data_IF_938218548031
#
_entry.id   IF_938218548031
#
_cell.length_a   1.000
_cell.length_b   1.000
_cell.length_c   1.000
_cell.angle_alpha   90.00
_cell.angle_beta   90.00
_cell.angle_gamma   90.00
#
_symmetry.space_group_name_H-M   'P 1'
#
loop_
_entity.id
_entity.type
_entity.pdbx_description
1 polymer ?
#
# COMPACT_ATOMS: atom_id res chain seq x y z
N UNK A 1 -5.90 -58.08 12.42
CA UNK A 1 -4.64 -57.85 12.28
C UNK A 1 -4.42 -56.44 10.69
N UNK A 2 -4.39 -55.31 11.66
CA UNK A 2 -3.47 -54.58 10.61
C UNK A 2 -3.21 -53.37 11.65
N UNK A 3 -2.08 -52.91 11.82
CA UNK A 3 -1.90 -51.74 12.28
C UNK A 3 -1.98 -50.31 11.86
N UNK A 4 -2.37 -49.44 12.51
CA UNK A 4 -2.39 -48.35 12.19
C UNK A 4 -1.91 -46.83 13.02
N UNK A 5 -0.67 -46.58 12.54
CA UNK A 5 0.39 -45.66 13.34
C UNK A 5 -0.18 -44.37 13.24
N UNK A 6 -0.96 -44.11 14.62
CA UNK A 6 -1.24 -42.31 14.37
C UNK A 6 0.46 -41.97 14.30
N UNK A 7 0.54 -40.70 13.61
CA UNK A 7 1.92 -39.66 13.73
C UNK A 7 1.01 -38.27 14.30
N UNK A 8 1.56 -38.65 15.19
CA UNK A 8 1.99 -37.15 16.31
C UNK A 8 2.79 -36.19 15.21
N UNK A 9 2.36 -35.13 15.01
CA UNK A 9 2.92 -33.98 14.47
C UNK A 9 3.07 -33.19 15.85
N UNK A 10 4.52 -33.27 16.20
CA UNK A 10 4.93 -32.20 16.99
C UNK A 10 5.15 -30.77 16.68
N UNK A 11 3.93 -29.83 16.55
CA UNK A 11 4.76 -28.62 16.80
C UNK A 11 6.04 -27.74 17.04
N UNK A 12 7.02 -28.06 16.92
CA UNK A 12 7.90 -27.38 17.02
C UNK A 12 7.85 -25.63 16.77
N UNK A 13 7.68 -24.93 18.29
CA UNK A 13 7.66 -23.72 18.51
C UNK A 13 9.37 -23.43 18.68
N UNK A 14 9.97 -22.43 17.54
CA UNK A 14 10.96 -22.11 17.93
C UNK A 14 11.31 -20.87 18.68
N UNK A 15 11.68 -20.85 20.08
CA UNK A 15 11.28 -19.44 20.74
C UNK A 15 13.10 -19.30 20.65
N UNK A 16 13.42 -17.92 19.79
CA UNK A 16 14.75 -17.53 19.79
C UNK A 16 14.87 -16.24 21.22
N UNK A 17 15.68 -17.51 22.08
CA UNK A 17 16.11 -16.81 23.47
C UNK A 17 17.09 -15.57 22.51
N UNK A 18 16.72 -14.62 22.81
CA UNK A 18 18.03 -13.30 22.62
C UNK A 18 18.64 -12.75 24.31
N UNK A 19 19.73 -13.08 24.77
CA UNK A 19 20.44 -12.47 25.71
C UNK A 19 20.45 -11.17 25.80
N UNK A 20 19.52 -10.08 25.89
CA UNK A 20 20.48 -8.64 25.85
C UNK A 20 20.78 -8.53 27.30
N UNK A 21 21.95 -8.77 27.32
CA UNK A 21 23.05 -7.90 28.30
C UNK A 21 23.00 -6.44 28.23
N UNK A 22 22.51 -5.92 28.78
CA UNK A 22 22.83 -4.54 29.34
C UNK A 22 24.35 -3.84 29.21
N UNK A 23 25.24 -3.65 27.72
CA UNK A 23 26.13 -2.68 27.72
C UNK A 23 25.77 -1.48 26.76
N UNK A 24 26.20 -0.45 27.07
CA UNK A 24 26.07 0.37 25.41
C UNK A 24 27.29 0.12 24.65
N UNK A 25 26.64 0.03 23.53
CA UNK A 25 27.15 -0.38 22.11
C UNK A 25 28.34 0.89 21.90
N UNK A 26 29.22 1.03 22.24
CA UNK A 26 30.87 1.67 21.49
C UNK A 26 31.17 0.89 20.58
N UNK A 27 31.40 1.52 18.81
CA UNK A 27 31.17 1.80 18.01
C UNK A 27 32.74 0.99 17.67
N UNK A 28 33.17 0.10 18.53
CA UNK A 28 34.53 -0.83 18.52
C UNK A 28 34.47 -1.73 18.61
N UNK A 29 34.05 -3.01 17.53
CA UNK A 29 34.64 -4.02 17.70
C UNK A 29 33.38 -5.45 16.39
N UNK A 30 33.68 -4.44 15.45
CA UNK A 30 32.82 -5.85 14.35
C UNK A 30 34.10 -5.75 13.61
N UNK A 31 34.72 -7.32 14.15
CA UNK A 31 35.97 -7.44 13.44
C UNK A 31 35.56 -8.09 12.41
N UNK A 32 35.92 -7.81 10.89
CA UNK A 32 35.98 -8.79 9.65
C UNK A 32 36.97 -9.97 9.59
N UNK A 33 36.21 -11.02 9.51
CA UNK A 33 37.05 -12.40 9.23
C UNK A 33 37.08 -12.35 7.39
N UNK A 34 38.03 -11.92 6.74
CA UNK A 34 38.76 -11.67 5.14
C UNK A 34 39.52 -10.74 5.04
N UNK A 35 39.92 -10.40 4.32
CA UNK A 35 40.14 -9.10 3.45
C UNK A 35 39.47 -8.09 3.05
N UNK A 36 39.54 -7.02 4.14
CA UNK A 36 38.80 -5.72 4.10
C UNK A 36 39.10 -4.81 3.21
N UNK A 37 40.52 -4.36 2.83
CA UNK A 37 41.01 -3.92 2.08
C UNK A 37 40.22 -3.20 0.90
N UNK A 38 38.83 -3.10 1.05
CA UNK A 38 38.17 -1.93 -0.54
C UNK A 38 36.89 -1.32 -0.23
N UNK A 39 36.94 -1.53 1.29
CA UNK A 39 35.85 -0.83 1.85
C UNK A 39 35.86 0.43 2.10
N UNK A 40 36.15 1.37 1.26
CA UNK A 40 36.23 2.69 1.37
C UNK A 40 34.73 3.54 2.01
N UNK A 41 35.03 4.31 3.03
CA UNK A 41 33.96 4.88 3.15
C UNK A 41 33.37 5.90 2.06
N UNK A 42 32.64 5.47 1.44
CA UNK A 42 31.81 6.58 0.93
C UNK A 42 30.58 6.85 1.49
N UNK A 43 30.72 7.87 2.14
CA UNK A 43 29.58 8.77 2.74
C UNK A 43 28.89 8.93 2.02
N UNK A 44 27.49 8.18 2.49
CA UNK A 44 25.93 8.34 1.57
C UNK A 44 25.49 9.77 1.22
N UNK A 45 26.14 9.71 0.08
CA UNK A 45 25.56 11.46 -0.31
C UNK A 45 24.38 12.24 0.35
N UNK A 46 24.64 13.15 1.12
CA UNK A 46 23.56 13.92 1.52
C UNK A 46 22.44 14.22 0.46
N UNK A 47 21.60 13.52 0.27
CA UNK A 47 20.34 14.38 -0.39
C UNK A 47 19.31 13.00 -0.32
N UNK A 48 19.41 11.67 -0.02
CA UNK A 48 18.07 11.49 0.25
C UNK A 48 17.48 10.88 1.72
N UNK A 49 16.74 12.32 1.78
CA UNK A 49 15.99 11.68 3.45
C UNK A 49 15.47 10.18 3.74
N UNK A 50 15.90 9.61 4.16
CA UNK A 50 15.38 7.90 4.06
C UNK A 50 13.60 7.79 4.14
N UNK A 51 13.10 8.99 4.57
CA UNK A 51 11.60 9.08 4.25
C UNK A 51 11.30 9.93 3.94
N UNK A 52 11.08 9.92 2.08
CA UNK A 52 10.36 10.71 1.09
C UNK A 52 8.86 10.33 1.45
N UNK A 53 8.43 10.84 2.45
CA UNK A 53 7.06 10.74 2.72
C UNK A 53 6.05 12.15 2.68
N UNK A 54 4.90 12.11 2.22
CA UNK A 54 4.22 13.44 2.91
C UNK A 54 3.55 13.10 3.81
N UNK A 55 3.02 14.05 4.92
CA UNK A 55 1.82 14.03 5.61
C UNK A 55 0.46 14.24 5.28
N UNK A 56 -0.53 13.02 5.35
CA UNK A 56 -1.75 13.54 5.23
C UNK A 56 -2.24 13.84 6.51
N UNK A 57 -3.20 14.76 6.90
CA UNK A 57 -3.64 15.38 8.16
C UNK A 57 -4.90 14.09 8.16
N UNK A 58 -5.08 13.85 9.43
CA UNK A 58 -6.35 13.27 9.74
C UNK A 58 -7.67 14.17 9.72
N UNK A 59 -8.77 13.76 9.42
CA UNK A 59 -10.77 14.20 9.20
C UNK A 59 -10.78 13.87 7.81
N UNK A 60 -12.23 14.13 7.92
CA UNK A 60 -13.52 13.62 7.10
C UNK A 60 -12.55 14.48 5.76
N UNK A 61 -13.00 13.62 4.51
CA UNK A 61 -13.00 14.01 3.24
C UNK A 61 -14.34 13.33 2.42
N UNK A 62 -14.66 13.76 1.24
CA UNK A 62 -15.81 13.36 0.40
C UNK A 62 -14.69 12.73 -0.52
N UNK A 63 -15.41 10.92 -0.05
CA UNK A 63 -14.54 9.70 -1.15
C UNK A 63 -15.73 9.37 -2.16
N UNK A 64 -15.39 9.39 -3.34
CA UNK A 64 -16.34 8.48 -4.44
C UNK A 64 -16.32 10.01 -5.69
N UNK A 65 -17.60 10.22 -6.19
CA UNK A 65 -18.85 11.10 -6.93
C UNK A 65 -19.44 10.71 -6.97
N UNK A 66 -20.70 11.46 -7.20
CA UNK A 66 -22.06 11.54 -7.70
C UNK A 66 -22.23 11.77 -8.89
N UNK A 67 -21.76 12.09 -10.05
CA UNK A 67 -21.96 12.48 -11.27
C UNK A 67 -21.93 11.61 -11.77
N UNK A 68 -23.21 11.67 -12.46
CA UNK A 68 -23.50 10.23 -13.88
C UNK A 68 -22.61 11.11 -15.02
N UNK A 69 -21.83 10.41 -15.20
CA UNK A 69 -20.68 11.12 -16.98
C UNK A 69 -21.87 10.55 -18.01
N UNK A 70 -22.52 11.85 -18.30
CA UNK A 70 -23.21 12.09 -19.76
C UNK A 70 -22.44 12.62 -20.66
N UNK A 71 -22.05 10.75 -21.26
CA UNK A 71 -21.45 11.22 -22.51
C UNK A 71 -22.19 10.55 -24.19
N UNK A 72 -22.62 11.64 -24.46
CA UNK A 72 -23.10 11.78 -26.14
C UNK A 72 -22.12 10.78 -27.08
N UNK A 73 -22.99 9.25 -26.39
CA UNK A 73 -21.95 8.32 -27.71
C UNK A 73 -22.58 7.94 -28.73
N UNK A 74 -23.35 9.16 -29.44
CA UNK A 74 -23.81 9.19 -30.81
C UNK A 74 -22.73 9.37 -31.57
N UNK A 75 -21.85 10.63 -31.06
CA UNK A 75 -20.67 10.84 -32.28
C UNK A 75 -19.40 9.77 -31.89
N UNK A 76 -19.73 9.14 -30.89
CA UNK A 76 -19.07 7.88 -31.16
C UNK A 76 -18.64 6.71 -32.49
N UNK A 77 -17.85 6.44 -32.80
CA UNK A 77 -17.30 4.95 -33.97
C UNK A 77 -17.76 3.95 -32.93
N UNK A 78 -18.26 2.64 -33.55
CA UNK A 78 -19.00 1.67 -32.85
C UNK A 78 -17.56 0.84 -31.78
N UNK A 79 -16.50 1.04 -32.19
CA UNK A 79 -15.35 0.83 -31.24
C UNK A 79 -15.29 1.41 -30.56
N UNK A 80 -15.36 2.53 -30.39
CA UNK A 80 -15.23 3.73 -29.43
C UNK A 80 -16.65 3.91 -28.04
N UNK A 81 -17.52 3.25 -28.86
CA UNK A 81 -18.99 3.05 -28.18
C UNK A 81 -19.07 1.48 -27.08
N UNK A 82 -17.81 0.58 -28.12
CA UNK A 82 -18.26 -0.95 -27.02
C UNK A 82 -16.70 -0.15 -26.02
N UNK A 83 -15.64 0.41 -26.39
CA UNK A 83 -14.81 0.89 -25.11
C UNK A 83 -15.42 1.47 -23.94
N UNK A 84 -16.25 2.73 -24.27
CA UNK A 84 -17.37 3.18 -23.51
C UNK A 84 -17.97 2.21 -22.73
N UNK A 85 -18.52 1.61 -23.28
CA UNK A 85 -19.48 0.66 -22.51
C UNK A 85 -18.93 0.21 -21.22
N UNK A 86 -17.75 -0.34 -22.25
CA UNK A 86 -16.61 -1.27 -21.25
C UNK A 86 -16.56 -0.05 -20.18
N UNK A 87 -15.69 0.89 -20.41
CA UNK A 87 -15.66 1.92 -19.27
C UNK A 87 -16.62 2.30 -18.82
N UNK A 88 -17.92 2.47 -19.36
CA UNK A 88 -18.87 2.90 -18.48
C UNK A 88 -19.30 2.01 -16.86
N UNK A 89 -19.17 0.31 -17.49
CA UNK A 89 -19.35 -0.56 -16.53
C UNK A 89 -18.24 -0.19 -15.40
N UNK A 90 -16.99 0.02 -15.72
CA UNK A 90 -15.87 0.37 -14.78
C UNK A 90 -16.19 2.07 -13.88
N UNK A 91 -16.94 2.84 -14.29
CA UNK A 91 -16.89 4.18 -13.83
C UNK A 91 -18.60 4.27 -13.15
N UNK A 92 -19.56 3.14 -12.78
CA UNK A 92 -19.84 2.96 -12.22
C UNK A 92 -19.96 3.02 -10.81
N UNK A 93 -18.71 2.04 -10.41
CA UNK A 93 -18.63 1.99 -9.06
C UNK A 93 -17.78 3.01 -8.16
N UNK A 94 -17.39 4.46 -8.53
CA UNK A 94 -16.86 5.37 -8.02
C UNK A 94 -17.78 6.17 -7.51
N UNK A 95 -19.19 5.85 -7.60
CA UNK A 95 -20.01 6.43 -6.58
C UNK A 95 -20.87 5.53 -5.99
N UNK A 96 -21.64 5.89 -4.92
CA UNK A 96 -22.10 7.39 -4.70
C UNK A 96 -21.15 8.16 -4.00
N UNK A 97 -20.76 9.22 -4.07
CA UNK A 97 -19.86 10.15 -2.72
C UNK A 97 -20.64 9.59 -1.41
N UNK A 98 -19.47 9.51 -0.32
CA UNK A 98 -19.66 9.43 0.94
C UNK A 98 -18.36 9.92 2.09
N UNK A 99 -19.02 9.98 2.86
CA UNK A 99 -17.86 10.91 3.91
C UNK A 99 -17.53 10.06 4.38
N UNK A 100 -15.96 9.69 4.26
CA UNK A 100 -14.76 9.21 5.14
C UNK A 100 -14.03 9.99 6.01
N UNK A 101 -13.66 9.35 7.00
CA UNK A 101 -12.59 10.09 7.91
C UNK A 101 -11.78 9.26 8.80
N UNK A 102 -10.54 9.66 8.16
CA UNK A 102 -9.64 8.84 8.27
C UNK A 102 -8.39 9.21 9.26
N UNK A 103 -7.82 8.85 10.26
CA UNK A 103 -6.66 9.21 11.03
C UNK A 103 -5.63 9.96 9.72
N UNK A 104 -4.36 10.67 10.54
CA UNK A 104 -3.16 11.69 9.99
C UNK A 104 -2.46 10.13 9.60
N UNK A 105 -1.71 9.79 8.23
CA UNK A 105 -0.98 8.75 7.90
C UNK A 105 0.37 9.99 7.16
N UNK A 106 1.08 9.24 6.87
CA UNK A 106 2.33 9.63 5.59
C UNK A 106 2.38 8.46 4.88
N UNK A 107 2.54 9.02 3.64
CA UNK A 107 2.17 8.42 2.30
C UNK A 107 3.88 8.75 1.02
N UNK A 108 4.04 7.44 0.59
CA UNK A 108 5.19 8.00 -0.03
C UNK A 108 4.81 9.49 -1.00
N UNK A 109 5.94 9.84 -1.36
CA UNK A 109 6.08 11.62 -1.91
C UNK A 109 6.02 10.86 -3.24
N UNK A 110 6.75 9.87 -4.10
CA UNK A 110 6.86 8.96 -4.99
C UNK A 110 6.05 7.31 -5.40
N UNK A 111 6.39 6.71 -6.05
CA UNK A 111 6.10 5.90 -6.51
C UNK A 111 7.40 5.19 -6.40
N UNK A 112 7.07 3.68 -5.74
CA UNK A 112 8.67 3.22 -5.43
C UNK A 112 9.58 2.92 -6.79
N UNK A 113 10.44 4.04 -6.52
CA UNK A 113 11.25 3.42 -7.76
C UNK A 113 12.08 2.43 -8.15
N UNK A 114 13.01 2.10 -9.13
CA UNK A 114 13.68 1.13 -9.69
C UNK A 114 14.89 1.13 -8.72
N UNK A 115 15.48 1.59 -7.97
CA UNK A 115 16.45 1.96 -7.45
C UNK A 115 16.12 1.27 -6.10
N UNK A 116 15.19 2.09 -5.16
CA UNK A 116 14.39 1.27 -4.20
C UNK A 116 14.45 -0.06 -4.21
N UNK A 117 13.58 -0.21 -5.41
CA UNK A 117 13.46 -1.85 -5.41
C UNK A 117 14.23 -2.69 -5.79
N UNK A 118 15.43 -2.55 -5.94
CA UNK A 118 16.38 -2.54 -6.12
C UNK A 118 17.40 -3.43 -4.48
N UNK A 119 17.28 -2.60 -4.02
CA UNK A 119 17.79 -2.37 -2.42
C UNK A 119 16.87 -3.33 -1.92
N UNK A 120 16.19 -3.31 -2.05
CA UNK A 120 15.05 -4.56 -1.52
C UNK A 120 15.18 -5.64 -1.95
N UNK A 121 15.55 -6.19 -3.23
CA UNK A 121 16.22 -7.54 -4.14
C UNK A 121 17.27 -8.22 -3.35
N UNK A 122 18.03 -7.09 -2.99
CA UNK A 122 19.57 -7.10 -2.71
C UNK A 122 19.15 -7.53 -0.63
N UNK A 123 18.54 -6.78 -0.39
CA UNK A 123 18.37 -7.26 0.88
C UNK A 123 17.65 -8.38 1.89
N UNK A 124 16.61 -9.12 0.37
CA UNK A 124 15.41 -10.31 0.82
C UNK A 124 15.84 -11.29 0.29
N UNK A 125 17.13 -11.14 -1.05
CA UNK A 125 16.97 -12.03 -2.15
C UNK A 125 15.40 -12.56 -2.70
N UNK A 126 14.36 -11.25 -2.82
CA UNK A 126 13.16 -11.37 -3.17
C UNK A 126 13.50 -11.13 -4.84
N UNK A 127 12.68 -11.75 -5.59
CA UNK A 127 12.76 -11.91 -7.36
C UNK A 127 12.43 -10.79 -8.20
N UNK A 128 13.46 -11.01 -8.98
CA UNK A 128 13.12 -9.69 -9.42
C UNK A 128 11.93 -9.26 -10.44
N UNK A 129 11.04 -7.77 -10.67
CA UNK A 129 10.22 -8.43 -11.51
C UNK A 129 10.01 -8.51 -13.09
N UNK A 130 8.96 -9.23 -13.62
CA UNK A 130 8.82 -9.15 -15.33
C UNK A 130 9.77 -8.72 -16.16
N UNK A 131 9.86 -7.33 -15.84
CA UNK A 131 10.23 -6.65 -16.59
C UNK A 131 11.83 -6.07 -16.38
N UNK A 132 12.42 -6.41 -15.75
CA UNK A 132 13.58 -6.28 -14.69
C UNK A 132 14.63 -6.09 -16.02
N UNK A 133 14.79 -6.46 -16.82
CA UNK A 133 16.13 -7.20 -17.72
C UNK A 133 15.86 -5.90 -19.03
N UNK A 134 14.56 -5.09 -19.20
CA UNK A 134 14.08 -4.37 -20.24
C UNK A 134 14.63 -3.32 -19.50
N UNK A 135 16.37 -2.32 -20.43
CA UNK A 135 16.32 -1.34 -20.04
C UNK A 135 15.82 0.02 -20.57
N UNK A 136 14.29 -0.40 -21.23
CA UNK A 136 13.57 1.25 -21.53
C UNK A 136 12.55 1.05 -20.07
N UNK A 137 12.43 -0.24 -18.81
CA UNK A 137 11.56 0.08 -17.97
C UNK A 137 12.20 0.04 -16.80
N UNK A 138 13.73 -0.05 -16.80
CA UNK A 138 14.49 -0.60 -15.44
C UNK A 138 15.52 0.84 -15.18
N UNK A 139 15.12 1.84 -15.63
CA UNK A 139 15.73 3.10 -15.50
C UNK A 139 15.50 3.86 -14.10
N UNK A 140 16.78 3.82 -13.17
CA UNK A 140 16.83 3.88 -11.70
C UNK A 140 15.44 4.51 -11.33
N UNK A 141 15.49 6.01 -11.76
CA UNK A 141 14.46 6.82 -11.25
C UNK A 141 13.19 6.43 -11.95
N UNK A 142 13.00 5.68 -12.66
CA UNK A 142 11.35 5.28 -12.94
C UNK A 142 10.70 4.13 -12.17
N UNK A 143 9.45 4.70 -11.88
CA UNK A 143 8.86 3.68 -10.97
C UNK A 143 9.39 1.94 -11.37
N UNK A 144 8.90 1.18 -10.43
CA UNK A 144 9.23 -0.35 -10.75
C UNK A 144 8.11 -0.57 -11.33
N UNK A 145 7.77 -1.41 -12.09
CA UNK A 145 6.84 -2.43 -12.97
C UNK A 145 7.06 -3.49 -12.87
N UNK A 146 5.57 -4.20 -13.52
CA UNK A 146 5.42 -5.98 -13.51
C UNK A 146 5.78 -6.42 -12.31
N UNK A 147 5.62 -5.83 -10.68
CA UNK A 147 5.16 -6.18 -9.81
C UNK A 147 4.04 -6.49 -9.48
N UNK A 148 3.34 -8.20 -9.05
CA UNK A 148 2.18 -8.08 -8.28
C UNK A 148 1.71 -7.35 -7.51
N UNK A 149 0.83 -7.92 -6.17
CA UNK A 149 0.28 -7.23 -4.89
C UNK A 149 1.02 -7.53 -4.26
N UNK A 150 1.73 -8.71 -4.36
CA UNK A 150 2.45 -9.88 -3.14
C UNK A 150 3.42 -8.99 -3.03
N UNK A 151 4.35 -8.89 -3.94
CA UNK A 151 5.47 -8.01 -4.41
C UNK A 151 5.72 -6.65 -3.53
N UNK A 152 4.56 -5.92 -4.05
CA UNK A 152 4.54 -4.84 -3.84
C UNK A 152 4.14 -4.82 -2.41
N UNK A 153 3.15 -5.65 -1.41
CA UNK A 153 3.10 -5.60 0.00
C UNK A 153 4.43 -6.35 0.54
N UNK A 154 5.15 -7.43 0.25
CA UNK A 154 6.39 -7.19 0.57
C UNK A 154 7.42 -6.50 0.29
N UNK A 155 7.72 -5.74 -0.34
CA UNK A 155 8.26 -4.27 -0.19
C UNK A 155 8.26 -3.21 0.86
N UNK A 156 7.04 -3.26 1.02
CA UNK A 156 6.34 -1.79 1.65
C UNK A 156 6.53 -2.73 2.62
N UNK A 157 6.51 -3.49 3.77
CA UNK A 157 6.52 -4.63 5.00
C UNK A 157 8.07 -4.32 5.24
N UNK A 158 9.24 -4.87 4.24
CA UNK A 158 10.65 -4.66 4.42
C UNK A 158 10.81 -2.92 4.97
N UNK A 159 10.46 -2.31 3.93
CA UNK A 159 10.38 -0.80 4.75
C UNK A 159 10.21 0.37 5.84
N UNK A 160 9.37 -1.20 6.77
CA UNK A 160 8.42 -0.64 7.57
C UNK A 160 7.32 0.25 7.48
N UNK A 161 6.68 -0.14 5.99
CA UNK A 161 5.19 0.64 5.67
C UNK A 161 4.64 -0.60 4.89
N UNK A 162 3.25 -0.35 4.70
CA UNK A 162 2.47 -0.82 4.46
C UNK A 162 1.92 -0.36 2.72
N UNK A 163 0.94 -1.09 1.99
CA UNK A 163 0.17 -0.09 0.95
C UNK A 163 -0.60 0.83 2.12
N UNK A 164 -0.76 1.57 0.86
CA UNK A 164 -2.04 2.81 1.09
C UNK A 164 -3.52 1.78 1.18
N UNK A 165 -4.51 2.16 2.33
CA UNK A 165 -5.90 2.15 1.25
C UNK A 165 -6.45 2.73 0.40
N UNK A 166 -7.35 2.16 -0.38
CA UNK A 166 -8.18 3.12 -1.35
C UNK A 166 -8.10 4.23 -1.13
N UNK A 167 -8.81 4.92 0.65
CA UNK A 167 -9.29 5.76 0.82
C UNK A 167 -8.24 7.17 1.11
N UNK A 168 -6.95 6.33 1.45
CA UNK A 168 -5.96 6.85 1.81
C UNK A 168 -5.03 7.75 0.82
N UNK A 169 -5.22 6.54 -0.24
CA UNK A 169 -5.17 7.13 -1.83
C UNK A 169 -5.52 8.07 -2.39
N UNK A 170 -7.04 8.19 -2.71
CA UNK A 170 -7.79 9.10 -2.95
C UNK A 170 -7.82 10.13 -2.07
N UNK A 171 -7.56 9.89 -0.91
CA UNK A 171 -7.67 11.81 -0.09
C UNK A 171 -6.32 12.36 -0.45
N UNK A 172 -5.40 11.19 -0.39
CA UNK A 172 -3.83 12.37 -0.96
C UNK A 172 -3.97 12.92 -2.25
N UNK A 173 -4.60 12.13 -3.30
CA UNK A 173 -4.27 12.42 -4.63
C UNK A 173 -5.98 13.79 -4.44
N UNK A 174 -6.85 13.82 -4.07
CA UNK A 174 -7.86 15.15 -4.53
C UNK A 174 -7.89 15.87 -3.73
N UNK A 175 -7.06 15.68 -2.63
CA UNK A 175 -7.50 16.91 -1.09
C UNK A 175 -8.23 17.29 -0.68
N UNK A 176 -8.56 18.20 0.43
CA UNK A 176 -9.91 18.50 0.94
C UNK A 176 -10.69 19.31 -0.18
N UNK A 177 -10.34 19.78 -0.90
CA UNK A 177 -11.17 20.44 -1.92
C UNK A 177 -12.13 19.53 -2.67
N UNK A 178 -11.48 18.08 -2.78
CA UNK A 178 -11.89 17.50 -3.82
C UNK A 178 -11.37 17.26 -4.96
N UNK A 179 -10.31 17.71 -5.03
CA UNK A 179 -9.54 17.90 -7.04
C UNK A 179 -10.45 16.82 -8.16
N UNK A 180 -10.23 16.87 -9.26
CA UNK A 180 -10.67 15.90 -10.22
C UNK A 180 -9.44 15.26 -10.77
N UNK A 181 -8.45 16.10 -10.94
CA UNK A 181 -6.99 15.54 -10.77
C UNK A 181 -5.98 16.15 -9.62
N UNK A 182 -4.97 15.71 -9.75
CA UNK A 182 -4.13 16.21 -8.12
C UNK A 182 -3.58 17.64 -7.96
N UNK A 183 -3.43 18.06 -9.39
CA UNK A 183 -3.25 19.26 -9.78
C UNK A 183 -4.97 20.59 -9.98
N UNK A 184 -5.74 20.15 -9.54
CA UNK A 184 -7.10 20.94 -9.60
C UNK A 184 -8.59 20.30 -10.48
N UNK A 185 -9.01 20.78 -11.08
CA UNK A 185 -10.60 20.46 -11.94
C UNK A 185 -10.00 20.23 -13.15
N UNK A 186 -8.92 20.76 -14.11
CA UNK A 186 -9.14 21.12 -15.48
C UNK A 186 -8.14 20.29 -15.60
N UNK A 187 -8.13 19.33 -17.25
CA UNK A 187 -7.46 18.88 -17.77
C UNK A 187 -5.94 19.21 -18.20
N UNK A 188 -4.74 18.78 -17.73
CA UNK A 188 -3.55 19.62 -18.38
C UNK A 188 -2.47 18.82 -18.72
N UNK A 189 -1.92 18.73 -19.99
CA UNK A 189 -1.27 17.62 -20.25
C UNK A 189 0.86 17.96 -19.48
N UNK A 190 0.79 19.08 -19.39
CA UNK A 190 1.90 19.14 -18.77
C UNK A 190 2.53 18.71 -17.39
N UNK A 191 1.37 18.20 -16.61
CA UNK A 191 1.40 17.82 -15.45
C UNK A 191 1.41 16.63 -14.72
N UNK A 192 1.38 15.82 -15.80
CA UNK A 192 1.53 14.34 -15.73
C UNK A 192 2.00 13.52 -16.96
N UNK A 193 2.36 11.48 -16.99
CA UNK A 193 2.26 11.04 -18.17
C UNK A 193 1.33 10.29 -18.32
N UNK A 194 0.22 10.29 -19.28
CA UNK A 194 -0.67 9.69 -19.56
C UNK A 194 -0.68 9.52 -21.30
N UNK A 195 -1.75 8.72 -21.49
CA UNK A 195 -2.15 8.80 -23.04
C UNK A 195 -1.46 8.66 -24.33
N UNK A 196 -0.30 8.06 -23.66
CA UNK A 196 1.11 7.76 -24.40
C UNK A 196 1.86 8.69 -25.34
N UNK A 197 1.66 9.75 -24.20
CA UNK A 197 2.51 11.01 -24.65
C UNK A 197 4.15 10.61 -24.96
N UNK A 198 4.26 9.66 -23.73
CA UNK A 198 6.08 9.03 -23.80
C UNK A 198 5.78 7.97 -24.25
N UNK A 199 6.92 6.86 -24.46
CA UNK A 199 6.57 5.71 -24.96
C UNK A 199 7.11 5.07 -23.99
N UNK A 200 6.65 5.36 -22.65
CA UNK A 200 7.41 4.15 -21.32
C UNK A 200 6.86 5.09 -20.03
N UNK A 201 7.08 4.72 -18.88
CA UNK A 201 7.15 5.78 -17.79
C UNK A 201 8.08 6.56 -17.48
N UNK A 202 7.86 7.73 -16.53
CA UNK A 202 8.64 8.82 -16.49
C UNK A 202 9.09 8.43 -15.35
N UNK A 203 10.35 9.36 -14.93
CA UNK A 203 10.71 9.50 -13.26
C UNK A 203 10.10 9.91 -12.93
N UNK A 204 10.09 9.11 -11.40
CA UNK A 204 9.01 9.66 -10.50
C UNK A 204 8.98 10.89 -10.12
N UNK A 205 9.32 11.53 -10.45
CA UNK A 205 9.73 13.38 -9.81
C UNK A 205 9.60 14.24 -11.30
N UNK A 206 9.16 13.45 -12.64
CA UNK A 206 9.09 14.40 -13.81
C UNK A 206 8.06 15.77 -13.47
N UNK A 207 7.12 15.53 -12.62
CA UNK A 207 6.04 16.67 -12.92
C UNK A 207 5.82 17.19 -11.92
N UNK A 208 7.09 18.30 -11.47
CA UNK A 208 6.50 19.10 -10.34
C UNK A 208 5.27 19.90 -10.11
N UNK A 209 4.99 20.22 -11.38
CA UNK A 209 3.14 21.06 -11.20
C UNK A 209 2.38 20.22 -11.28
N UNK A 210 2.77 18.79 -11.75
CA UNK A 210 1.29 17.94 -10.84
C UNK A 210 1.33 17.30 -9.80
N UNK A 211 1.35 17.61 -9.05
CA UNK A 211 1.76 17.22 -7.53
C UNK A 211 0.10 17.33 -6.99
N UNK A 212 -0.32 16.67 -5.73
CA UNK A 212 -1.31 16.77 -5.21
C UNK A 212 -1.25 17.79 -3.97
N UNK A 213 -2.80 18.24 -3.26
CA UNK A 213 -2.41 19.13 -2.51
C UNK A 213 -1.45 18.69 -1.71
N UNK A 214 -1.12 17.54 -1.28
CA UNK A 214 0.08 17.18 0.11
C UNK A 214 1.24 16.80 -0.28
N UNK A 215 1.30 17.26 -1.62
CA UNK A 215 2.93 17.26 -2.36
C UNK A 215 3.15 15.58 -2.76
N UNK A 216 2.24 15.33 -2.93
CA UNK A 216 2.64 13.75 -4.01
C UNK A 216 2.38 13.77 -5.04
N UNK A 217 3.72 12.86 -5.41
CA UNK A 217 4.07 12.92 -7.33
C UNK A 217 3.17 12.05 -8.13
N UNK A 218 2.73 12.41 -9.24
CA UNK A 218 2.58 11.05 -10.07
C UNK A 218 1.04 10.09 -9.69
N UNK A 219 0.10 10.84 -8.73
CA UNK A 219 -1.19 10.33 -8.31
C UNK A 219 -1.73 10.76 -9.49
N UNK A 220 -1.76 11.12 -11.03
CA UNK A 220 -2.43 10.73 -12.16
C UNK A 220 -1.46 10.67 -13.53
N UNK A 221 -1.55 9.17 -13.77
CA UNK A 221 -1.06 8.73 -14.84
C UNK A 221 0.56 7.78 -14.23
N UNK A 222 1.33 8.01 -15.10
CA UNK A 222 2.91 7.06 -14.67
C UNK A 222 2.31 5.69 -14.59
N UNK A 223 2.40 5.47 -13.13
CA UNK A 223 2.12 3.67 -13.36
C UNK A 223 0.37 4.01 -12.29
N UNK A 224 -0.63 2.97 -13.28
CA UNK A 224 -1.43 2.20 -11.93
C UNK A 224 -0.54 1.71 -10.59
N UNK A 225 -1.15 1.86 -9.28
CA UNK A 225 -1.37 1.68 -7.94
C UNK A 225 -1.64 1.04 -7.44
N UNK A 226 -0.87 -0.02 -6.91
CA UNK A 226 -1.68 -1.46 -5.50
C UNK A 226 -1.73 -0.38 -4.75
N UNK A 227 -3.23 -0.80 -4.27
CA UNK A 227 -3.83 -0.31 -3.11
C UNK A 227 -4.37 -1.34 -2.03
N UNK A 228 -4.50 -1.07 -0.57
CA UNK A 228 -4.78 -2.67 -0.43
C UNK A 228 -5.74 -3.40 -0.38
N UNK A 229 -6.89 -2.52 -0.54
CA UNK A 229 -8.32 -2.91 -0.44
C UNK A 229 -8.76 -4.35 -1.48
N UNK A 230 -9.42 -4.88 -1.47
CA UNK A 230 -10.19 -5.57 -2.19
C UNK A 230 -11.34 -4.72 -3.23
N UNK A 231 -11.18 -5.41 -4.21
CA UNK A 231 -12.27 -4.35 -5.32
C UNK A 231 -13.47 -5.17 -5.21
N UNK A 232 -14.97 -4.27 -4.78
CA UNK A 232 -15.90 -4.50 -4.91
C UNK A 232 -16.51 -3.47 -5.69
N UNK A 233 -17.11 -3.91 -7.28
CA UNK A 233 -17.76 -2.61 -7.62
C UNK A 233 -19.21 -1.43 -6.67
N UNK A 234 -19.66 -2.10 -5.75
CA UNK A 234 -20.45 -2.07 -5.28
C UNK A 234 -20.30 -1.79 -3.74
N UNK A 235 -19.09 -1.58 -3.38
CA UNK A 235 -18.53 -1.08 -2.14
C UNK A 235 -19.48 0.31 -1.52
N UNK A 236 -18.78 1.12 -2.91
CA UNK A 236 -19.25 2.98 -2.15
C UNK A 236 -21.00 2.74 -1.90
N UNK A 237 -22.06 1.91 -2.25
CA UNK A 237 -23.20 1.98 -2.72
C UNK A 237 -23.17 1.58 -1.14
N UNK A 238 -22.49 0.69 -0.08
CA UNK A 238 -22.81 -0.15 0.80
C UNK A 238 -22.18 0.87 2.06
N UNK A 239 -21.12 1.60 1.49
CA UNK A 239 -19.82 2.74 2.45
C UNK A 239 -21.09 3.36 2.88
N UNK A 240 -21.43 3.44 4.41
CA UNK A 240 -21.99 4.79 4.58
C UNK A 240 -20.75 5.87 5.12
N UNK A 241 -20.94 6.34 6.59
CA UNK A 241 -20.03 7.04 6.77
C UNK A 241 -19.58 5.95 7.21
N UNK A 242 -17.74 6.04 7.16
CA UNK A 242 -16.60 5.06 7.95
C UNK A 242 -15.24 5.91 7.88
N UNK A 243 -14.98 5.19 9.36
CA UNK A 243 -13.74 5.63 9.83
C UNK A 243 -12.50 4.46 9.44
N UNK A 244 -11.33 4.90 9.08
CA UNK A 244 -10.61 4.31 8.46
C UNK A 244 -11.00 2.96 7.49
N UNK A 245 -11.59 2.75 6.31
CA UNK A 245 -11.78 1.94 5.86
C UNK A 245 -10.81 1.23 5.00
N UNK A 246 -10.71 -0.31 5.28
CA UNK A 246 -9.94 -1.09 4.48
C UNK A 246 -10.04 -1.85 3.71
N UNK A 247 -11.52 -1.04 2.77
CA UNK A 247 -11.99 -1.70 1.64
C UNK A 247 -13.45 -3.43 2.76
N UNK A 248 -13.46 -4.14 1.52
CA UNK A 248 -14.62 -5.26 1.72
C UNK A 248 -13.70 -6.15 2.36
N UNK A 249 -13.94 -6.69 3.30
CA UNK A 249 -13.38 -7.39 4.15
C UNK A 249 -12.93 -8.73 3.48
N UNK A 250 -13.59 -9.23 2.05
CA UNK A 250 -13.14 -10.04 1.14
C UNK A 250 -13.27 -9.67 0.01
N UNK A 251 -12.72 -10.04 -1.05
CA UNK A 251 -12.70 -9.61 -2.43
C UNK A 251 -14.07 -10.64 -2.86
N UNK A 252 -15.33 -9.66 -3.85
CA UNK A 252 -15.96 -10.14 -4.39
C UNK A 252 -15.36 -11.20 -5.67
N UNK A 253 -16.27 -12.15 -6.34
CA UNK A 253 -15.76 -13.07 -7.07
C UNK A 253 -16.19 -12.56 -8.42
N UNK A 254 -15.87 -11.74 -9.34
CA UNK A 254 -16.30 -11.39 -10.74
C UNK A 254 -16.38 -12.65 -11.35
N UNK A 255 -17.07 -12.65 -12.36
CA UNK A 255 -17.76 -13.90 -13.13
C UNK A 255 -17.43 -13.29 -14.14
N UNK A 256 -16.69 -13.80 -15.49
CA UNK A 256 -16.79 -13.97 -16.88
C UNK A 256 -17.96 -13.40 -17.76
N UNK A 257 -18.51 -12.71 -17.98
CA UNK A 257 -19.63 -12.23 -18.88
C UNK A 257 -20.10 -12.80 -20.06
N UNK A 258 -18.32 -13.11 -21.14
CA UNK A 258 -18.67 -13.74 -22.39
C UNK A 258 -17.59 -12.28 -23.05
N UNK A 259 -17.62 -11.10 -22.90
CA UNK A 259 -16.44 -10.16 -23.44
C UNK A 259 -15.08 -10.14 -23.22
N UNK A 260 -14.43 -9.42 -24.37
CA UNK A 260 -12.92 -9.63 -23.88
C UNK A 260 -12.86 -9.05 -22.87
N UNK A 261 -13.33 -8.63 -22.21
CA UNK A 261 -13.06 -7.21 -20.73
C UNK A 261 -13.30 -8.66 -20.02
N UNK A 262 -13.82 -9.43 -19.89
CA UNK A 262 -14.69 -10.37 -18.68
C UNK A 262 -13.53 -11.42 -18.83
N UNK A 263 -12.88 -12.01 -19.46
CA UNK A 263 -12.18 -12.74 -19.64
C UNK A 263 -10.96 -12.80 -18.49
N UNK A 264 -10.28 -11.30 -18.05
CA UNK A 264 -9.54 -11.35 -17.14
C UNK A 264 -10.07 -11.23 -15.99
N UNK A 265 -11.41 -10.55 -15.78
CA UNK A 265 -12.37 -9.96 -15.14
C UNK A 265 -12.72 -11.46 -13.40
N UNK A 266 -12.37 -12.78 -14.04
CA UNK A 266 -12.51 -13.99 -13.33
C UNK A 266 -12.01 -13.50 -12.24
N UNK A 267 -12.58 -14.09 -10.86
CA UNK A 267 -11.78 -14.06 -9.46
C UNK A 267 -12.05 -12.85 -8.55
N UNK A 268 -11.10 -12.90 -7.39
CA UNK A 268 -11.12 -11.90 -6.61
C UNK A 268 -10.41 -11.15 -6.95
N UNK A 269 -10.23 -9.68 -6.97
CA UNK A 269 -9.56 -8.41 -7.16
C UNK A 269 -9.53 -7.43 -6.33
N UNK A 270 -8.03 -7.24 -6.46
CA UNK A 270 -7.45 -5.97 -5.60
C UNK A 270 -7.35 -4.57 -6.12
N UNK A 271 -7.86 -3.65 -5.49
CA UNK A 271 -7.88 -2.48 -6.52
C UNK A 271 -6.76 -1.69 -6.51
N UNK A 272 -6.61 -1.20 -7.97
CA UNK A 272 -5.85 -0.16 -8.20
C UNK A 272 -6.02 1.16 -8.69
N UNK A 273 -5.33 2.41 -8.82
CA UNK A 273 -5.35 3.48 -8.72
C UNK A 273 -4.36 4.62 -9.69
N UNK A 274 -4.97 5.47 -9.90
CA UNK A 274 -4.44 6.76 -10.71
C UNK A 274 -4.22 6.81 -11.89
N UNK A 275 -4.23 5.65 -13.03
CA UNK A 275 -4.27 5.40 -14.14
C UNK A 275 -2.87 5.32 -14.33
N UNK A 276 -2.32 5.13 -15.89
CA UNK A 276 -0.87 4.83 -16.42
C UNK A 276 -0.48 5.63 -17.42
N UNK A 277 0.84 5.62 -18.06
CA UNK A 277 1.20 6.48 -19.08
C UNK A 277 0.53 5.75 -20.51
N UNK A 278 -0.27 4.61 -20.01
CA UNK A 278 -0.50 4.51 -21.65
C UNK A 278 -2.50 4.71 -21.34
N UNK A 279 -3.11 4.72 -20.26
CA UNK A 279 -3.95 5.20 -19.52
C UNK A 279 -4.99 6.51 -20.62
N UNK A 280 -6.67 6.23 -20.63
CA UNK A 280 -6.86 7.45 -21.47
C UNK A 280 -6.96 8.51 -20.12
N UNK A 281 -7.50 9.93 -20.64
CA UNK A 281 -7.30 11.09 -19.45
C UNK A 281 -8.56 10.42 -18.95
N UNK A 282 -9.85 10.17 -18.64
CA UNK A 282 -11.25 9.44 -17.66
C UNK A 282 -10.26 8.22 -16.81
N UNK A 283 -9.12 7.95 -17.54
CA UNK A 283 -8.61 6.39 -16.24
C UNK A 283 -7.53 7.78 -15.29
N UNK A 284 -7.27 8.62 -15.76
CA UNK A 284 -6.32 9.66 -14.72
C UNK A 284 -6.74 10.74 -13.56
N UNK A 285 -8.27 10.01 -13.24
CA UNK A 285 -9.11 10.96 -12.28
C UNK A 285 -8.61 10.21 -10.73
N UNK A 286 -8.67 11.42 -9.88
CA UNK A 286 -8.44 10.47 -8.70
C UNK A 286 -9.69 10.21 -8.08
N UNK A 287 -10.74 10.15 -8.19
CA UNK A 287 -12.04 9.18 -8.03
C UNK A 287 -11.87 7.57 -9.18
N UNK A 288 -11.54 8.00 -10.45
CA UNK A 288 -11.29 6.33 -10.77
C UNK A 288 -10.53 5.28 -10.29
N UNK A 289 -11.63 4.50 -10.58
CA UNK A 289 -11.22 2.95 -9.57
C UNK A 289 -10.78 1.67 -10.87
N UNK A 290 -9.64 1.27 -10.38
CA UNK A 290 -9.97 0.12 -10.99
C UNK A 290 -9.55 -0.91 -10.60
N UNK A 291 -8.88 -2.50 -11.11
CA UNK A 291 -8.67 -3.46 -10.41
C UNK A 291 -8.02 -4.79 -11.13
N UNK A 292 -7.05 -5.06 -10.68
CA UNK A 292 -6.15 -6.25 -11.06
C UNK A 292 -6.31 -7.59 -10.21
N UNK A 293 -6.03 -8.74 -11.12
CA UNK A 293 -5.50 -9.91 -10.41
C UNK A 293 -4.55 -9.66 -9.48
N UNK A 294 -4.51 -10.21 -8.32
CA UNK A 294 -3.30 -10.05 -7.13
C UNK A 294 -1.78 -10.56 -7.67
N UNK A 295 -2.15 -12.15 -8.26
CA UNK A 295 -1.21 -12.58 -8.73
C UNK A 295 -0.49 -12.06 -10.08
N UNK A 296 -0.91 -10.92 -10.82
CA UNK A 296 -0.56 -10.70 -11.97
C UNK A 296 0.33 -9.64 -12.01
N UNK A 297 1.39 -10.11 -13.03
CA UNK A 297 3.04 -8.98 -12.88
C UNK A 297 2.43 -8.49 -14.40
N UNK A 298 1.86 -9.15 -15.22
CA UNK A 298 1.76 -8.68 -16.83
C UNK A 298 0.82 -7.57 -17.06
N UNK A 299 0.35 -7.06 -15.98
CA UNK A 299 -0.13 -5.85 -16.36
C UNK A 299 0.91 -4.83 -16.69
N UNK A 300 2.19 -5.11 -16.65
CA UNK A 300 3.33 -5.19 -16.73
C UNK A 300 3.96 -3.75 -17.19
N UNK A 301 3.40 -3.20 -18.30
CA UNK A 301 3.86 -1.47 -18.69
C UNK A 301 3.49 -0.30 -17.39
N UNK A 302 2.78 -0.72 -16.83
CA UNK A 302 2.24 0.34 -16.08
C UNK A 302 1.23 0.23 -14.59
N UNK A 303 1.88 -0.87 -14.21
CA UNK A 303 1.18 -1.02 -12.42
C UNK A 303 2.73 -1.71 -11.53
N UNK A 304 2.56 -0.39 -10.89
CA UNK A 304 3.76 0.01 -9.68
C UNK A 304 2.72 0.15 -8.59
N UNK A 305 3.23 0.52 -7.21
CA UNK A 305 2.54 0.87 -6.20
C UNK A 305 3.71 2.44 -5.03
N UNK A 306 3.14 2.44 -4.26
CA UNK A 306 3.59 3.82 -3.12
C UNK A 306 3.61 2.95 -1.74
N UNK A 307 4.17 2.97 -0.82
CA UNK A 307 3.62 2.81 0.56
C UNK A 307 3.03 3.62 1.51
N UNK A 308 2.04 3.79 2.40
CA UNK A 308 2.09 4.09 3.85
C UNK A 308 2.53 3.88 4.31
N UNK A 309 2.30 4.36 6.11
CA UNK A 309 2.52 4.19 7.29
C UNK A 309 1.78 5.25 8.22
N UNK A 310 1.11 4.58 9.28
CA UNK A 310 0.02 5.04 10.06
C UNK A 310 1.39 6.16 10.60
N UNK A 311 0.82 7.33 11.17
CA UNK A 311 1.26 8.24 12.35
C UNK A 311 0.76 7.29 13.52
N UNK A 312 1.92 7.00 14.20
CA UNK A 312 1.97 7.06 15.59
C UNK A 312 2.10 7.67 16.10
N UNK A 313 1.15 7.94 17.22
CA UNK A 313 1.25 9.18 18.42
C UNK A 313 1.87 8.69 19.17
N UNK A 314 2.89 9.83 20.00
CA UNK A 314 3.26 9.25 21.28
C UNK A 314 2.69 7.73 22.70
N UNK A 315 1.84 8.44 22.39
CA UNK A 315 0.94 7.46 23.17
C UNK A 315 0.69 5.76 22.26
N UNK A 316 0.33 5.79 20.86
CA UNK A 316 0.42 4.17 20.76
C UNK A 316 1.68 3.83 20.41
N UNK A 317 2.90 4.71 20.47
CA UNK A 317 4.07 4.06 20.76
C UNK A 317 4.47 3.61 21.80
N UNK A 318 3.67 4.41 22.73
CA UNK A 318 3.87 3.86 24.31
C UNK A 318 2.96 2.24 24.80
N UNK A 319 1.99 2.78 24.04
CA UNK A 319 0.82 1.73 24.54
C UNK A 319 2.26 0.08 23.53
N UNK A 320 2.40 0.21 22.46
CA UNK A 320 3.39 -0.91 22.07
C UNK A 320 4.28 -1.34 22.85
N UNK A 321 5.23 -0.22 23.91
CA UNK A 321 6.46 -0.64 23.99
C UNK A 321 5.61 -0.97 25.46
N UNK A 322 4.53 -0.82 26.60
CA UNK A 322 3.89 -1.27 27.52
C UNK A 322 3.80 -2.98 27.03
N UNK A 323 3.20 -3.00 25.84
CA UNK A 323 2.55 -4.31 25.11
C UNK A 323 3.78 -4.98 25.06
N UNK A 324 4.69 -4.78 24.50
CA UNK A 324 6.15 -5.52 24.52
C UNK A 324 6.38 -6.29 25.78
N UNK A 325 6.69 -5.42 26.41
CA UNK A 325 6.75 -5.74 28.47
C UNK A 325 5.52 -6.47 28.52
N UNK A 326 4.67 -6.53 28.62
CA UNK A 326 3.51 -7.40 29.15
C UNK A 326 4.07 -8.66 28.43
N UNK A 327 4.36 -9.22 27.25
CA UNK A 327 4.89 -10.34 26.65
C UNK A 327 5.70 -10.78 26.67
N UNK A 328 6.79 -9.90 26.76
CA UNK A 328 8.22 -10.22 27.86
C UNK A 328 7.92 -11.00 29.35
N UNK A 329 7.04 -10.48 30.20
CA UNK A 329 7.22 -10.57 31.88
C UNK A 329 6.28 -11.97 31.38
N UNK A 330 5.31 -12.21 30.65
CA UNK A 330 4.08 -13.02 30.50
C UNK A 330 5.20 -14.56 30.21
N UNK A 331 5.94 -14.07 29.43
CA UNK A 331 6.92 -15.57 28.66
C UNK A 331 7.80 -15.96 29.52
N UNK A 332 8.02 -14.69 30.78
CA UNK A 332 9.16 -15.17 31.85
C UNK A 332 8.67 -15.50 33.67
N UNK A 333 6.75 -15.56 33.03
CA UNK A 333 5.80 -16.23 34.24
C UNK A 333 5.66 -15.04 35.11
N UNK A 334 5.95 -13.99 35.10
CA UNK A 334 6.16 -12.56 36.19
C UNK A 334 4.49 -12.17 35.49
N UNK A 335 3.44 -12.50 36.32
CA UNK A 335 2.48 -12.30 35.67
C UNK A 335 1.77 -11.31 36.30
N UNK A 336 1.68 -10.99 37.58
CA UNK A 336 1.64 -9.10 38.28
C UNK A 336 2.33 -8.66 37.36
N UNK A 337 3.68 -8.47 37.00
CA UNK A 337 4.49 -7.07 36.02
C UNK A 337 3.54 -7.26 34.77
N UNK A 338 3.27 -8.54 34.20
CA UNK A 338 2.70 -8.46 32.79
C UNK A 338 1.22 -8.15 32.69
N UNK A 339 0.41 -7.86 34.19
CA UNK A 339 -0.55 -6.87 34.05
C UNK A 339 -0.65 -5.81 34.39
N UNK A 340 0.67 -5.44 34.88
CA UNK A 340 0.83 -3.73 35.09
C UNK A 340 0.90 -3.20 33.43
N UNK A 341 2.24 -4.22 33.04
CA UNK A 341 2.23 -3.44 31.90
C UNK A 341 1.10 -3.35 30.87
N UNK A 342 0.18 -4.31 30.27
CA UNK A 342 -1.07 -4.49 29.79
C UNK A 342 -2.04 -3.59 30.50
N UNK A 343 -2.24 -3.17 31.18
CA UNK A 343 -3.32 -2.38 31.72
C UNK A 343 -2.39 -0.74 31.82
N UNK A 344 -1.25 -0.37 31.13
CA UNK A 344 -0.82 0.84 30.98
C UNK A 344 -0.49 0.98 29.33
N UNK A 345 -0.63 -0.15 28.50
CA UNK A 345 -1.07 0.04 26.79
C UNK A 345 -2.38 0.34 26.89
N UNK A 346 -3.34 -0.22 27.47
CA UNK A 346 -4.77 -0.30 27.43
C UNK A 346 -5.32 1.10 28.21
N UNK A 347 -4.30 1.90 28.89
CA UNK A 347 -4.30 3.47 28.95
C UNK A 347 -4.46 4.28 28.73
N UNK A 348 -3.68 4.33 26.94
CA UNK A 348 -2.88 5.16 25.85
C UNK A 348 -3.87 4.36 24.83
N UNK A 349 -3.96 2.88 24.40
CA UNK A 349 -5.03 2.40 23.42
C UNK A 349 -5.93 1.29 24.18
N UNK A 350 -7.00 1.78 24.89
CA UNK A 350 -8.17 1.66 25.28
C UNK A 350 -9.31 0.50 24.80
N UNK A 351 -9.12 1.02 23.31
CA UNK A 351 -10.04 -0.10 22.34
C UNK A 351 -9.53 -1.35 21.57
N UNK A 352 -8.27 -1.42 21.98
CA UNK A 352 -7.00 -2.28 21.19
C UNK A 352 -7.88 -3.68 21.11
N UNK A 353 -8.39 -4.67 20.42
CA UNK A 353 -8.99 -5.76 20.39
C UNK A 353 -7.61 -6.77 21.00
N UNK A 354 -6.21 -6.53 20.60
CA UNK A 354 -5.17 -7.53 20.93
C UNK A 354 -4.72 -6.89 22.40
N UNK A 355 -5.02 -6.10 23.29
CA UNK A 355 -4.33 -5.96 24.37
C UNK A 355 -5.28 -6.06 25.34
N UNK A 356 -6.56 -6.49 25.38
CA UNK A 356 -7.62 -6.93 25.65
C UNK A 356 -7.84 -8.31 25.76
N UNK A 357 -7.32 -8.94 24.83
CA UNK A 357 -7.45 -10.49 24.82
C UNK A 357 -5.76 -10.49 25.35
N UNK A 358 -4.86 -10.56 25.59
CA UNK A 358 -3.69 -10.33 26.17
C UNK A 358 -4.33 -10.18 27.50
N UNK A 359 -4.76 -9.13 28.25
CA UNK A 359 -5.09 -8.92 29.26
C UNK A 359 -5.70 -10.02 30.10
N UNK A 360 -6.97 -10.66 29.39
CA UNK A 360 -8.00 -11.64 29.80
C UNK A 360 -7.24 -12.98 29.88
N UNK A 361 -6.12 -13.20 29.08
CA UNK A 361 -5.04 -14.62 29.07
C UNK A 361 -3.97 -14.32 30.16
N UNK A 362 -3.52 -13.25 30.70
CA UNK A 362 -2.46 -12.66 31.60
C UNK A 362 -3.54 -13.29 33.37
N UNK A 363 -4.77 -12.72 33.33
CA UNK A 363 -5.62 -12.90 34.37
C UNK A 363 -6.15 -14.17 34.80
N UNK A 364 -5.69 -15.04 33.89
CA UNK A 364 -6.31 -16.41 34.22
C UNK A 364 -4.92 -17.38 34.80
N UNK A 365 -3.71 -16.54 34.92
CA UNK A 365 -2.64 -16.96 35.00
C UNK A 365 -2.40 -16.73 36.40
N UNK A 366 -3.09 -15.50 37.28
CA UNK A 366 -3.12 -14.90 38.08
C UNK A 366 -3.78 -15.72 39.47
N UNK A 367 -3.63 -16.74 40.56
CA UNK A 367 -4.65 -16.83 41.33
C UNK A 367 -5.59 -15.93 41.97
#
# INVERSE_FOLDING_TARGET
MKNINFYKNAFAICIITLFFSNQAWSNENLRCIGDCSGVGNKSMGDNANPDDMVLVPGGSFLMGIDKKVNVDTKKMSKRQQLRYAVSKAAFHDEGPAHNVILDAFHIDKFEVSNTKYSEFMRATDHPAPAYWDDSKRNKPNQPVSGVNYFDATAYCSWANKRLPTEAEWEKTARGPEGFKYPWGNDLDDSKGNWGRKQEFTAKVNAYPKGVSPYGAYSMAGNVFEWVQDWYDPNYYKTAKQSVNPTGPSKGVFLSATGTYVDRYATGKKRVIRGGSWYAPAASITTTHRFWNDPMNNSYGVGLGFRCARTVEDNGMLQARTFYMDALINMGAEKYPQALASIKKALSQDGSNAEYVQIKKMIQKQIP
#
